data_IF_739660238762
#
_entry.id   IF_739660238762
#
_cell.length_a   1.000
_cell.length_b   1.000
_cell.length_c   1.000
_cell.angle_alpha   90.00
_cell.angle_beta   90.00
_cell.angle_gamma   90.00
#
_symmetry.space_group_name_H-M   'P 1'
#
loop_
_entity.id
_entity.type
_entity.pdbx_description
1 polymer ?
#
# COMPACT_ATOMS: atom_id res chain seq x y z
N UNK A 1 23.03 -64.08 -6.88
CA UNK A 1 24.02 -63.65 -5.98
C UNK A 1 23.82 -62.64 -4.67
N UNK A 2 23.41 -62.83 -3.53
CA UNK A 2 23.38 -61.78 -2.61
C UNK A 2 22.47 -60.34 -2.94
N UNK A 3 21.17 -60.30 -2.24
CA UNK A 3 20.37 -59.64 -1.00
C UNK A 3 20.87 -58.44 -0.39
N UNK A 4 20.13 -57.43 0.17
CA UNK A 4 18.52 -57.69 0.85
C UNK A 4 17.49 -56.53 0.25
N UNK A 5 16.37 -56.40 0.06
CA UNK A 5 15.37 -56.17 1.20
C UNK A 5 15.67 -55.23 2.49
N UNK A 6 14.78 -54.15 2.21
CA UNK A 6 14.29 -53.28 3.60
C UNK A 6 12.85 -52.45 3.63
N UNK A 7 12.17 -53.37 3.84
CA UNK A 7 10.91 -52.73 3.93
C UNK A 7 10.84 -52.33 5.40
N UNK A 8 10.42 -50.38 5.38
CA UNK A 8 9.81 -50.00 6.84
C UNK A 8 8.20 -49.87 6.69
N UNK A 9 7.23 -50.40 6.93
CA UNK A 9 6.36 -50.03 7.26
C UNK A 9 5.90 -49.43 8.71
N UNK A 10 5.63 -48.66 9.17
CA UNK A 10 5.55 -48.20 10.38
C UNK A 10 4.23 -47.80 10.52
N UNK A 11 2.77 -48.44 10.60
CA UNK A 11 1.65 -47.48 11.34
C UNK A 11 1.40 -47.80 12.74
N UNK A 12 1.14 -46.63 13.04
CA UNK A 12 0.43 -46.12 14.28
C UNK A 12 -0.02 -44.73 14.77
N UNK A 13 -1.32 -45.10 14.62
CA UNK A 13 -1.86 -43.81 14.84
C UNK A 13 -2.64 -43.58 16.63
N UNK A 14 -3.16 -42.73 16.97
CA UNK A 14 -3.97 -42.35 18.43
C UNK A 14 -3.99 -40.91 18.62
N UNK A 15 -4.79 -40.33 18.53
CA UNK A 15 -5.55 -39.48 18.69
C UNK A 15 -5.85 -39.26 20.16
N UNK A 16 -5.94 -37.61 20.12
CA UNK A 16 -6.14 -36.91 21.08
C UNK A 16 -6.69 -35.17 21.83
N UNK A 17 -7.50 -35.46 20.82
CA UNK A 17 -8.81 -34.41 20.83
C UNK A 17 -9.36 -34.04 22.28
N UNK A 18 -8.53 -33.35 23.01
CA UNK A 18 -9.24 -32.86 24.20
C UNK A 18 -10.46 -31.62 23.88
N UNK A 19 -10.99 -31.40 23.83
CA UNK A 19 -12.17 -30.56 23.48
C UNK A 19 -12.69 -30.80 25.20
N UNK A 20 -12.66 -29.62 25.42
CA UNK A 20 -13.07 -29.62 26.83
C UNK A 20 -14.61 -28.65 26.68
N UNK A 21 -15.87 -29.30 26.18
CA UNK A 21 -17.06 -28.85 26.26
C UNK A 21 -17.27 -28.35 27.83
N UNK A 22 -17.34 -27.16 28.51
CA UNK A 22 -17.33 -26.92 30.08
C UNK A 22 -18.67 -26.30 29.66
N UNK A 23 -20.17 -26.55 29.70
CA UNK A 23 -21.55 -26.31 29.88
C UNK A 23 -22.23 -26.37 30.79
N UNK A 24 -21.51 -24.96 31.39
CA UNK A 24 -21.79 -24.72 32.95
C UNK A 24 -23.23 -23.47 33.24
N UNK A 25 -24.16 -24.43 33.48
CA UNK A 25 -25.67 -23.29 33.58
C UNK A 25 -25.22 -22.63 35.37
N UNK A 26 -25.25 -21.49 35.31
CA UNK A 26 -25.19 -20.62 36.59
C UNK A 26 -26.26 -19.49 36.79
N UNK A 27 -27.16 -20.06 37.80
CA UNK A 27 -27.98 -18.69 38.55
C UNK A 27 -28.46 -19.44 39.68
N UNK A 28 -29.40 -18.65 40.91
CA UNK A 28 -28.95 -17.52 41.20
C UNK A 28 -28.52 -17.20 42.65
N UNK A 29 -28.51 -16.06 43.38
CA UNK A 29 -28.56 -15.37 44.77
C UNK A 29 -27.23 -14.71 44.72
N UNK A 30 -26.95 -13.23 45.31
CA UNK A 30 -27.61 -12.36 45.88
C UNK A 30 -27.18 -12.65 47.69
N UNK A 31 -26.66 -11.58 48.43
CA UNK A 31 -26.66 -10.61 49.34
C UNK A 31 -25.51 -10.15 49.36
N UNK A 32 -25.71 -8.85 50.42
CA UNK A 32 -24.60 -8.01 50.14
C UNK A 32 -23.40 -8.10 51.06
N UNK A 33 -22.23 -7.36 51.48
CA UNK A 33 -21.73 -6.10 51.51
C UNK A 33 -20.24 -5.97 51.32
N UNK A 34 -20.00 -4.49 51.18
CA UNK A 34 -18.88 -3.87 51.83
C UNK A 34 -17.44 -3.79 51.49
N UNK A 35 -16.94 -3.49 50.91
CA UNK A 35 -15.58 -2.77 50.25
C UNK A 35 -15.70 -1.84 49.55
N UNK A 36 -15.67 -0.63 49.44
CA UNK A 36 -15.70 0.79 48.68
C UNK A 36 -14.20 0.50 48.19
N UNK A 37 -13.27 0.33 46.79
CA UNK A 37 -12.62 0.45 45.82
C UNK A 37 -12.75 0.88 44.71
N UNK A 38 -12.84 2.02 44.13
CA UNK A 38 -12.31 2.58 42.81
C UNK A 38 -12.85 2.28 41.66
N UNK A 39 -13.81 2.49 41.39
CA UNK A 39 -14.51 2.52 39.81
C UNK A 39 -12.92 3.66 39.18
N UNK A 40 -12.51 3.19 38.70
CA UNK A 40 -11.68 3.48 37.31
C UNK A 40 -12.00 3.13 36.37
N UNK A 41 -12.61 3.95 35.85
CA UNK A 41 -13.51 4.35 34.32
C UNK A 41 -12.23 3.87 33.36
N UNK A 42 -12.15 2.91 33.17
CA UNK A 42 -11.31 2.40 31.64
C UNK A 42 -11.87 3.32 30.44
N UNK A 43 -11.69 4.68 30.44
CA UNK A 43 -11.33 5.26 29.56
C UNK A 43 -10.50 4.14 27.97
N UNK A 44 -11.51 3.84 27.52
CA UNK A 44 -11.00 2.95 25.91
C UNK A 44 -11.01 4.57 25.44
N UNK A 45 -9.85 5.24 25.43
CA UNK A 45 -8.97 6.06 24.30
C UNK A 45 -9.11 4.92 22.78
N UNK A 46 -10.26 5.07 22.19
CA UNK A 46 -10.38 3.99 21.14
C UNK A 46 -10.48 5.04 19.95
N UNK A 47 -9.23 5.69 19.47
CA UNK A 47 -8.79 6.08 18.72
C UNK A 47 -7.73 5.53 17.87
N UNK A 48 -8.63 4.91 16.83
CA UNK A 48 -8.31 4.26 15.62
C UNK A 48 -7.13 4.53 15.61
N UNK A 49 -5.75 3.67 15.57
CA UNK A 49 -4.44 3.82 14.96
C UNK A 49 -4.24 4.62 14.10
N UNK A 50 -3.44 5.74 13.99
CA UNK A 50 -3.63 7.28 13.00
C UNK A 50 -2.83 6.70 11.38
N UNK A 51 -3.99 6.42 10.18
CA UNK A 51 -3.26 5.85 9.26
C UNK A 51 -2.07 6.80 8.73
N UNK A 52 -0.90 5.71 8.93
CA UNK A 52 0.27 6.29 8.39
C UNK A 52 0.36 6.41 6.93
N UNK A 53 0.51 7.40 5.52
CA UNK A 53 0.74 7.19 4.50
C UNK A 53 2.29 7.99 3.81
N UNK A 54 2.47 7.51 3.19
CA UNK A 54 3.54 7.83 2.28
C UNK A 54 2.65 7.98 1.05
N UNK A 55 3.08 9.67 0.49
CA UNK A 55 2.45 9.70 -0.91
C UNK A 55 3.18 10.38 -1.36
N UNK A 56 3.20 10.05 -2.31
CA UNK A 56 4.28 10.64 -3.75
C UNK A 56 4.20 11.13 -4.86
N UNK A 57 4.04 11.97 -6.09
CA UNK A 57 3.89 12.46 -7.18
C UNK A 57 4.36 11.84 -7.98
N UNK A 58 4.59 11.29 -9.49
CA UNK A 58 5.44 11.08 -10.34
C UNK A 58 5.23 12.05 -11.13
N UNK A 59 6.05 12.78 -11.70
CA UNK A 59 5.97 13.83 -12.61
C UNK A 59 6.87 13.87 -13.94
N UNK A 60 6.78 13.13 -14.74
CA UNK A 60 7.39 12.33 -15.93
C UNK A 60 7.16 13.49 -16.83
N UNK A 61 8.25 13.52 -17.66
CA UNK A 61 8.00 14.48 -18.78
C UNK A 61 8.23 13.21 -20.08
N UNK A 62 7.07 13.53 -21.23
CA UNK A 62 6.93 13.34 -22.50
C UNK A 62 6.56 13.90 -23.40
N UNK A 63 8.30 14.77 -23.42
CA UNK A 63 8.74 15.80 -24.51
C UNK A 63 9.78 14.61 -25.59
N UNK A 64 9.82 15.44 -27.13
CA UNK A 64 11.26 14.32 -27.51
C UNK A 64 12.29 14.28 -26.98
N UNK A 65 13.06 15.04 -25.71
CA UNK A 65 14.01 15.02 -25.28
C UNK A 65 14.25 13.53 -24.23
N UNK A 66 13.37 13.21 -23.95
CA UNK A 66 13.16 12.07 -23.98
C UNK A 66 13.09 10.87 -24.70
N UNK A 67 13.53 10.76 -25.91
CA UNK A 67 13.51 9.75 -26.90
C UNK A 67 14.15 8.27 -26.56
N UNK A 68 13.46 7.93 -26.66
CA UNK A 68 14.67 6.09 -26.31
C UNK A 68 15.16 6.03 -24.90
N UNK A 69 15.02 7.25 -24.22
CA UNK A 69 14.94 7.07 -22.97
C UNK A 69 14.00 7.10 -21.47
N UNK A 70 12.84 7.58 -22.16
CA UNK A 70 12.02 6.90 -21.75
C UNK A 70 11.43 5.51 -20.46
N UNK A 71 11.85 4.77 -21.58
CA UNK A 71 11.63 3.36 -20.82
C UNK A 71 12.21 3.04 -19.87
N UNK A 72 13.92 3.43 -19.93
CA UNK A 72 14.26 3.42 -18.89
C UNK A 72 13.74 4.20 -17.73
N UNK A 73 13.61 5.51 -17.58
CA UNK A 73 12.97 6.33 -17.12
C UNK A 73 11.71 5.99 -16.09
N UNK A 74 10.77 5.08 -16.85
CA UNK A 74 9.57 4.69 -16.49
C UNK A 74 9.76 3.28 -15.55
N UNK A 75 10.95 2.38 -16.07
CA UNK A 75 11.24 1.35 -15.23
C UNK A 75 11.75 1.77 -13.58
N UNK A 76 12.66 3.11 -13.65
CA UNK A 76 13.47 3.60 -12.44
C UNK A 76 12.54 4.18 -11.63
N UNK A 77 11.39 4.67 -12.70
CA UNK A 77 10.31 5.27 -11.44
C UNK A 77 9.50 3.84 -10.96
N UNK A 78 9.71 3.01 -11.53
CA UNK A 78 9.05 1.62 -10.94
C UNK A 78 9.24 1.15 -10.08
N UNK A 79 10.45 1.00 -10.26
CA UNK A 79 11.31 0.00 -8.99
C UNK A 79 11.49 0.65 -7.19
N UNK A 80 11.74 2.51 -7.78
CA UNK A 80 11.00 2.94 -7.14
C UNK A 80 9.80 2.94 -6.16
N UNK A 81 8.67 2.94 -6.99
CA UNK A 81 7.44 2.45 -6.38
C UNK A 81 7.69 1.40 -5.78
N UNK A 82 7.85 0.78 -5.63
CA UNK A 82 8.64 -1.41 -5.49
C UNK A 82 8.62 -0.88 -4.12
N UNK A 83 10.01 -0.40 -4.23
CA UNK A 83 10.60 -0.37 -2.26
C UNK A 83 10.13 0.46 -2.08
N UNK A 84 8.96 1.53 -2.26
CA UNK A 84 8.35 1.99 -0.99
C UNK A 84 7.20 1.37 -0.83
N UNK A 85 6.57 0.48 -1.85
CA UNK A 85 5.61 -0.16 -1.03
C UNK A 85 6.12 -1.52 -0.30
N UNK A 86 7.76 -1.80 0.18
CA UNK A 86 7.67 -2.40 1.15
C UNK A 86 8.39 -2.16 2.29
N UNK A 87 8.48 -0.25 1.93
CA UNK A 87 8.84 0.32 3.75
C UNK A 87 7.94 0.50 4.64
N UNK A 88 8.75 0.48 5.72
CA UNK A 88 8.32 0.01 7.30
C UNK A 88 8.46 1.39 8.12
N UNK A 89 7.97 1.85 9.11
CA UNK A 89 8.00 2.50 10.34
C UNK A 89 7.82 1.74 11.35
N UNK A 90 9.08 1.10 11.89
CA UNK A 90 9.05 0.35 13.14
C UNK A 90 8.43 -0.63 12.58
N UNK A 91 7.32 -1.16 13.73
CA UNK A 91 6.25 -2.36 12.75
C UNK A 91 5.54 -2.00 12.19
N UNK A 92 4.90 -0.68 11.66
CA UNK A 92 4.18 -0.45 10.92
C UNK A 92 4.28 -0.04 9.50
N UNK A 93 3.47 -0.84 8.35
CA UNK A 93 3.64 -0.25 7.06
C UNK A 93 2.70 0.19 6.80
N UNK A 94 3.26 1.81 6.32
CA UNK A 94 2.61 3.01 6.03
C UNK A 94 1.23 2.47 4.88
N UNK A 95 0.15 3.50 4.39
CA UNK A 95 -0.59 3.24 3.13
C UNK A 95 0.34 3.84 1.88
N UNK A 96 0.90 3.25 0.79
CA UNK A 96 1.59 4.00 0.35
C UNK A 96 0.54 4.40 -0.55
N UNK A 97 0.72 5.86 -1.53
CA UNK A 97 -0.43 6.61 -2.52
C UNK A 97 0.30 7.30 -3.37
N UNK A 98 0.46 6.57 -4.68
CA UNK A 98 1.18 7.42 -5.64
C UNK A 98 0.10 7.99 -6.77
N UNK A 99 0.57 9.41 -7.12
CA UNK A 99 -0.32 9.72 -7.94
C UNK A 99 0.66 10.18 -9.63
N UNK A 100 0.13 10.24 -10.73
CA UNK A 100 1.01 10.51 -11.63
C UNK A 100 0.57 11.68 -12.66
N UNK A 101 1.64 12.35 -13.40
CA UNK A 101 1.20 13.56 -14.04
C UNK A 101 2.19 13.08 -15.04
N UNK A 102 1.69 13.73 -16.35
CA UNK A 102 2.49 13.22 -17.79
C UNK A 102 2.68 15.53 -18.09
N UNK A 103 3.85 15.91 -18.87
CA UNK A 103 4.26 17.05 -18.94
C UNK A 103 5.04 17.25 -20.30
N UNK A 104 4.95 18.00 -21.31
CA UNK A 104 5.46 17.88 -22.23
C UNK A 104 5.72 17.67 -24.09
N UNK A 105 4.10 16.95 -24.10
CA UNK A 105 4.17 16.57 -25.14
C UNK A 105 2.58 17.33 -25.69
N UNK A 106 3.29 17.35 -26.64
CA UNK A 106 1.92 18.51 -27.92
C UNK A 106 0.65 18.08 -28.25
N UNK A 107 0.28 16.52 -27.51
CA UNK A 107 -1.38 16.42 -27.76
C UNK A 107 -2.36 16.47 -26.32
N UNK A 108 -1.16 17.01 -25.46
CA UNK A 108 -2.03 17.75 -24.58
C UNK A 108 -2.51 19.12 -24.26
N UNK A 109 -3.30 19.54 -23.93
CA UNK A 109 -4.01 20.96 -23.58
C UNK A 109 -2.56 22.20 -23.40
N UNK A 110 -2.00 22.86 -24.98
CA UNK A 110 -1.39 24.16 -24.18
C UNK A 110 -2.19 25.11 -23.80
N UNK A 111 -3.35 25.53 -23.41
CA UNK A 111 -3.86 26.05 -23.09
C UNK A 111 -3.31 26.25 -20.91
N UNK A 112 -3.39 24.98 -21.05
CA UNK A 112 -3.12 24.39 -19.28
C UNK A 112 -1.45 23.96 -19.38
N UNK A 113 -0.94 24.15 -20.10
CA UNK A 113 0.81 24.53 -20.48
C UNK A 113 1.77 23.22 -20.64
N UNK A 114 0.82 22.37 -21.46
CA UNK A 114 0.70 20.84 -21.62
C UNK A 114 1.11 19.69 -20.86
N UNK A 115 0.17 19.79 -19.32
CA UNK A 115 0.69 19.09 -18.43
C UNK A 115 -1.03 18.11 -18.51
N UNK A 116 -1.07 17.08 -17.63
CA UNK A 116 -2.09 16.56 -17.44
C UNK A 116 -1.77 15.48 -16.22
N UNK A 117 -3.03 15.18 -15.16
CA UNK A 117 -3.05 14.09 -14.35
C UNK A 117 -3.47 13.01 -15.11
N UNK A 118 -2.83 12.67 -15.05
CA UNK A 118 -2.57 10.94 -15.57
C UNK A 118 -3.41 10.11 -14.32
N UNK A 119 -3.13 10.11 -13.52
CA UNK A 119 -3.83 9.36 -11.81
C UNK A 119 -3.93 10.16 -10.68
N UNK A 120 -4.86 10.52 -10.23
CA UNK A 120 -4.78 10.73 -8.65
C UNK A 120 -4.31 10.00 -7.83
N UNK A 121 -3.79 9.95 -6.61
CA UNK A 121 -3.26 9.44 -5.48
C UNK A 121 -3.91 8.08 -5.56
N UNK A 122 -3.53 6.83 -6.25
CA UNK A 122 -3.96 5.60 -6.17
C UNK A 122 -3.41 4.72 -4.72
N UNK A 123 -3.83 3.89 -4.67
CA UNK A 123 -3.07 2.42 -3.73
C UNK A 123 -2.83 1.59 -4.52
N UNK A 124 -3.64 1.24 -5.69
CA UNK A 124 -3.79 0.39 -6.52
C UNK A 124 -2.30 0.40 -7.48
N UNK A 125 -1.36 -0.64 -6.97
CA UNK A 125 0.08 -0.32 -8.25
C UNK A 125 -0.12 -1.04 -9.32
N UNK A 126 -1.35 -1.99 -9.45
CA UNK A 126 -1.31 -2.33 -10.60
C UNK A 126 -2.05 -1.31 -11.88
N UNK A 127 -3.10 -0.52 -11.45
CA UNK A 127 -3.23 0.75 -12.23
C UNK A 127 -2.41 1.99 -12.08
N UNK A 128 -1.05 1.74 -10.93
CA UNK A 128 -0.13 2.64 -11.32
C UNK A 128 0.81 2.42 -12.33
N UNK A 129 0.97 1.04 -12.41
CA UNK A 129 1.96 0.77 -13.71
C UNK A 129 1.60 0.36 -14.86
N UNK A 130 0.10 0.08 -14.78
CA UNK A 130 -0.88 0.38 -16.58
C UNK A 130 -0.53 1.57 -17.30
N UNK A 131 -1.11 2.85 -16.20
CA UNK A 131 -0.88 4.60 -16.79
C UNK A 131 0.93 4.62 -16.79
N UNK A 132 1.53 4.23 -15.97
CA UNK A 132 3.04 4.93 -16.36
C UNK A 132 3.58 4.60 -17.30
N UNK A 133 3.66 3.24 -17.57
CA UNK A 133 4.36 2.23 -18.55
C UNK A 133 3.64 2.51 -20.21
N UNK A 134 2.13 3.34 -20.08
CA UNK A 134 1.41 3.53 -21.54
C UNK A 134 2.16 5.15 -21.61
N UNK A 135 2.57 5.67 -21.25
CA UNK A 135 3.02 6.62 -21.40
C UNK A 135 4.16 6.63 -22.39
N UNK A 136 4.12 7.67 -23.63
CA UNK A 136 4.82 7.86 -24.70
C UNK A 136 5.33 9.81 -24.92
N UNK A 137 6.42 9.39 -25.51
CA UNK A 137 7.06 11.04 -26.14
C UNK A 137 6.12 11.40 -27.36
N UNK A 138 6.13 12.76 -27.43
CA UNK A 138 5.43 13.11 -29.02
C UNK A 138 5.39 14.90 -28.61
N UNK A 139 6.76 15.60 -27.74
CA UNK A 139 5.92 16.86 -27.83
C UNK A 139 7.76 17.55 -27.99
N UNK A 140 7.15 19.33 -27.90
CA UNK A 140 8.41 20.42 -27.84
C UNK A 140 8.85 21.48 -26.93
N UNK A 141 7.37 21.63 -25.84
CA UNK A 141 7.43 22.86 -24.70
C UNK A 141 7.35 22.48 -23.62
N UNK A 142 8.52 22.46 -22.62
CA UNK A 142 8.70 21.76 -21.68
C UNK A 142 8.21 22.50 -20.13
N UNK A 143 7.21 22.58 -19.89
CA UNK A 143 7.00 23.45 -18.38
C UNK A 143 7.06 22.75 -17.17
N UNK A 144 8.16 22.30 -17.12
CA UNK A 144 8.63 21.66 -15.62
C UNK A 144 8.32 22.09 -14.13
N UNK A 145 8.82 23.74 -14.03
CA UNK A 145 7.87 24.24 -12.84
C UNK A 145 6.73 24.63 -13.01
N UNK A 146 5.80 24.70 -13.78
CA UNK A 146 4.18 24.70 -13.95
C UNK A 146 3.80 23.03 -13.31
N UNK A 147 4.45 22.10 -13.83
CA UNK A 147 3.81 20.60 -13.44
C UNK A 147 3.83 20.63 -11.72
N UNK A 148 5.11 20.60 -11.46
CA UNK A 148 5.15 20.80 -9.88
C UNK A 148 4.14 21.70 -9.12
N UNK A 149 3.90 23.09 -9.54
CA UNK A 149 3.10 24.07 -8.84
C UNK A 149 1.60 23.62 -8.84
N UNK A 150 1.43 22.96 -9.85
CA UNK A 150 0.19 22.15 -10.67
C UNK A 150 -0.01 21.53 -10.04
N UNK A 151 0.52 20.03 -9.58
CA UNK A 151 0.54 18.86 -8.60
C UNK A 151 0.42 19.17 -7.16
N UNK A 152 1.26 20.52 -7.01
CA UNK A 152 1.02 20.57 -4.87
C UNK A 152 -0.17 21.18 -4.91
N UNK A 153 -0.95 21.95 -6.30
CA UNK A 153 -2.18 22.41 -5.98
C UNK A 153 -3.60 21.89 -5.81
N UNK A 154 -3.15 20.78 -6.97
CA UNK A 154 -4.51 19.82 -7.17
C UNK A 154 -4.70 18.40 -6.43
N UNK A 155 -3.80 17.87 -6.10
CA UNK A 155 -3.20 16.74 -5.33
C UNK A 155 -3.54 17.32 -3.48
N UNK A 156 -5.06 15.96 -3.19
CA UNK A 156 -4.95 16.11 -2.50
C UNK A 156 -3.82 15.57 -0.87
N UNK A 157 -3.05 16.37 -0.51
CA UNK A 157 -2.01 16.16 0.20
C UNK A 157 -2.15 15.95 1.38
N UNK A 158 -3.24 16.48 2.31
CA UNK A 158 -3.50 16.39 3.44
C UNK A 158 -3.98 17.70 4.05
#
# INVERSE_FOLDING_TARGET
MKTHLKTFAFCAALIGFTSCNANNKKQPKLYAEHTVEHEIEKEKNDKEPNKQFIKVALLLDTSNSMDGLIDQAKAQLWDIVNELSYAKYGTNKPNLQIALYEYGNDNLNGDEGYIKQVLAFSDDLDDISKELFSLTTNGGEEYCGQVIQTSLNQLNWG
#
